data_IF_266707477495
#
_entry.id   IF_266707477495
#
_cell.length_a   1.000
_cell.length_b   1.000
_cell.length_c   1.000
_cell.angle_alpha   90.00
_cell.angle_beta   90.00
_cell.angle_gamma   90.00
#
_symmetry.space_group_name_H-M   'P 1'
#
loop_
_entity.id
_entity.type
_entity.pdbx_description
1 polymer ?
#
# COMPACT_ATOMS: atom_id res chain seq x y z
N UNK A 1 -1.90 4.94 28.11
CA UNK A 1 -1.96 6.64 27.10
C UNK A 1 -1.20 6.67 25.77
N UNK A 2 -1.53 7.04 24.85
CA UNK A 2 -0.60 7.08 22.76
C UNK A 2 -0.16 7.43 23.29
N UNK A 3 0.85 7.83 21.63
CA UNK A 3 1.87 8.59 21.03
C UNK A 3 2.14 7.76 19.74
N UNK A 4 2.09 6.83 19.11
CA UNK A 4 3.07 6.52 18.05
C UNK A 4 2.62 7.71 16.90
N UNK A 5 3.63 9.03 16.96
CA UNK A 5 3.58 9.64 16.31
C UNK A 5 4.65 9.91 15.76
N UNK A 6 5.42 9.20 15.08
CA UNK A 6 6.82 9.41 13.79
C UNK A 6 6.81 10.91 13.08
N UNK A 7 6.35 11.72 13.38
CA UNK A 7 6.61 12.70 12.26
C UNK A 7 8.04 13.79 13.11
N UNK A 8 9.00 13.27 11.87
CA UNK A 8 10.46 14.18 11.68
C UNK A 8 10.15 15.60 12.07
N UNK A 9 10.72 16.25 12.98
CA UNK A 9 11.19 17.63 13.00
C UNK A 9 11.04 18.27 11.79
N UNK A 10 10.27 19.50 12.13
CA UNK A 10 9.88 20.27 10.97
C UNK A 10 11.22 21.20 10.15
N UNK A 11 11.93 20.58 10.54
CA UNK A 11 13.14 20.96 9.98
C UNK A 11 14.26 20.20 9.33
N UNK A 12 13.30 18.73 9.13
CA UNK A 12 13.89 17.34 8.53
C UNK A 12 13.44 17.59 7.35
N UNK A 13 13.94 16.97 6.32
CA UNK A 13 13.92 16.70 4.81
C UNK A 13 12.75 15.44 4.86
N UNK A 14 11.72 15.53 4.62
CA UNK A 14 10.57 14.51 4.39
C UNK A 14 10.82 13.95 2.86
N UNK A 15 11.21 12.62 2.59
CA UNK A 15 11.31 11.72 2.13
C UNK A 15 10.43 10.78 1.20
N UNK A 16 9.72 11.53 0.22
CA UNK A 16 8.89 10.22 -0.28
C UNK A 16 8.77 9.06 -0.32
N UNK A 17 8.45 7.94 0.58
CA UNK A 17 8.53 6.82 0.74
C UNK A 17 8.84 6.27 -1.23
N UNK A 18 10.21 5.93 -1.58
CA UNK A 18 10.15 4.70 -2.45
C UNK A 18 9.15 3.77 -3.46
N UNK A 19 8.55 4.26 -4.53
CA UNK A 19 7.47 3.30 -5.26
C UNK A 19 6.20 3.99 -5.19
N UNK A 20 5.13 3.38 -6.33
CA UNK A 20 4.04 3.52 -6.27
C UNK A 20 3.18 3.14 -5.05
N UNK A 21 2.58 4.31 -4.18
CA UNK A 21 1.13 3.96 -3.28
C UNK A 21 -0.06 3.47 -3.85
N UNK A 22 -0.67 2.54 -4.13
CA UNK A 22 -2.39 1.59 -4.74
C UNK A 22 -3.13 1.43 -3.31
N UNK A 23 -4.15 2.65 -3.33
CA UNK A 23 -5.03 2.42 -2.38
C UNK A 23 -6.12 1.90 -3.79
N UNK A 24 -6.56 0.59 -2.54
CA UNK A 24 -7.81 -0.01 -3.68
C UNK A 24 -8.83 -0.45 -2.78
N UNK A 25 -10.02 -0.59 -3.09
CA UNK A 25 -11.03 -0.93 -2.05
C UNK A 25 -11.86 -2.04 -3.00
N UNK A 26 -12.01 -3.35 -2.39
CA UNK A 26 -13.08 -4.29 -3.05
C UNK A 26 -14.31 -4.07 -2.16
N UNK A 27 -15.53 -4.42 -3.12
CA UNK A 27 -16.51 -3.86 -2.50
C UNK A 27 -17.10 -5.47 -2.34
N UNK A 28 -16.34 -6.66 -2.61
CA UNK A 28 -16.77 -8.09 -2.30
C UNK A 28 -15.36 -8.77 -1.51
N UNK A 29 -15.84 -9.56 -0.42
CA UNK A 29 -14.50 -10.41 0.11
C UNK A 29 -14.14 -11.08 -1.34
N UNK A 30 -12.56 -11.37 -1.46
CA UNK A 30 -11.62 -11.84 -2.25
C UNK A 30 -11.06 -12.54 -1.00
N UNK A 31 -11.09 -13.96 -1.99
CA UNK A 31 -10.22 -14.99 -1.36
C UNK A 31 -8.41 -14.86 -1.99
N UNK A 32 -8.39 -14.35 -2.97
CA UNK A 32 -6.58 -13.46 -3.51
C UNK A 32 -7.23 -12.65 -4.09
N UNK A 33 -5.93 -11.39 -3.72
CA UNK A 33 -5.49 -10.34 -5.01
C UNK A 33 -4.72 -10.14 -5.78
N UNK A 34 -4.26 -10.09 -7.13
CA UNK A 34 -3.42 -9.59 -8.07
C UNK A 34 -3.56 -8.22 -8.35
N UNK A 35 -2.03 -7.44 -8.30
CA UNK A 35 -2.41 -5.94 -9.23
C UNK A 35 -1.21 -5.98 -9.56
N UNK A 36 -1.22 -5.96 -11.26
CA UNK A 36 -0.87 -5.79 -12.15
C UNK A 36 -0.19 -3.97 -12.62
N UNK A 37 0.94 -4.02 -12.78
CA UNK A 37 1.35 -2.22 -12.83
C UNK A 37 2.32 -2.68 -14.84
N UNK A 38 1.84 -2.11 -15.34
CA UNK A 38 2.09 -2.50 -17.43
C UNK A 38 2.08 -1.30 -17.79
N UNK A 39 3.02 -1.22 -18.54
CA UNK A 39 4.00 -0.30 -19.44
C UNK A 39 3.09 0.11 -20.46
N UNK A 40 3.32 0.94 -21.59
CA UNK A 40 2.64 1.30 -22.60
C UNK A 40 2.38 0.65 -23.41
N UNK A 41 3.21 -0.96 -23.56
CA UNK A 41 2.73 -1.48 -24.72
C UNK A 41 1.93 -2.75 -24.06
N UNK A 42 1.65 -2.94 -22.91
CA UNK A 42 0.69 -3.59 -22.31
C UNK A 42 1.82 -4.91 -21.49
N UNK A 43 3.39 -5.06 -21.51
CA UNK A 43 3.97 -5.47 -20.89
C UNK A 43 3.66 -5.26 -19.17
N UNK A 44 3.83 -6.52 -18.23
CA UNK A 44 3.94 -6.34 -16.75
C UNK A 44 4.58 -5.62 -16.51
N UNK A 45 5.26 -4.87 -15.93
CA UNK A 45 6.65 -4.20 -14.89
C UNK A 45 6.88 -4.82 -13.70
N UNK A 46 5.68 -4.74 -12.56
CA UNK A 46 5.54 -5.18 -11.59
C UNK A 46 4.33 -5.98 -11.40
N UNK A 47 4.01 -7.13 -10.63
CA UNK A 47 2.95 -8.14 -9.62
C UNK A 47 3.15 -7.57 -8.37
N UNK A 48 1.93 -7.85 -7.79
CA UNK A 48 2.26 -7.58 -6.11
C UNK A 48 0.71 -8.79 -6.01
N UNK A 49 1.21 -10.03 -5.50
CA UNK A 49 -0.47 -10.66 -4.68
C UNK A 49 -0.51 -10.26 -2.79
N UNK A 50 -1.96 -11.29 -2.95
CA UNK A 50 -2.06 -11.04 -1.49
C UNK A 50 -1.37 -12.42 -1.03
N UNK A 51 -0.39 -12.11 -0.07
CA UNK A 51 0.57 -13.10 0.33
C UNK A 51 1.81 -12.94 0.47
N UNK A 52 2.86 -12.65 -0.55
CA UNK A 52 3.79 -11.99 -0.44
C UNK A 52 4.35 -11.44 0.76
N UNK A 53 5.90 -11.35 1.06
CA UNK A 53 6.85 -10.54 2.21
C UNK A 53 6.83 -9.41 2.38
N UNK A 54 5.93 -8.61 1.26
CA UNK A 54 5.91 -7.18 1.18
C UNK A 54 5.31 -6.22 2.89
N UNK A 55 5.33 -5.41 3.01
CA UNK A 55 4.95 -4.54 3.79
C UNK A 55 3.77 -4.40 3.92
N UNK A 56 2.46 -5.22 4.24
CA UNK A 56 1.25 -4.51 4.16
C UNK A 56 0.35 -3.81 5.29
N UNK A 57 0.13 -3.07 5.06
CA UNK A 57 -1.12 -2.23 5.93
C UNK A 57 -2.71 -2.12 5.64
N UNK A 58 -2.67 -3.24 6.19
CA UNK A 58 -4.46 -3.49 6.04
C UNK A 58 -5.04 -2.50 7.14
N UNK A 59 -5.63 -1.74 7.05
CA UNK A 59 -6.78 -1.11 7.57
C UNK A 59 -7.83 -1.96 7.51
N UNK A 60 -8.01 -2.78 8.47
CA UNK A 60 -9.70 -3.52 8.23
C UNK A 60 -10.79 -1.93 9.03
N UNK A 61 -11.54 -1.69 7.78
CA UNK A 61 -12.23 -0.86 8.79
C UNK A 61 -12.99 -0.94 10.19
N UNK A 62 -13.18 -0.56 10.77
CA UNK A 62 -13.27 -0.85 12.15
C UNK A 62 -14.93 -0.60 11.98
N UNK A 63 -15.79 -0.99 12.08
CA UNK A 63 -17.26 -0.79 11.51
C UNK A 63 -17.96 -0.59 13.11
N UNK A 64 -18.17 0.89 13.42
CA UNK A 64 -18.69 1.05 14.31
C UNK A 64 -20.18 1.22 13.88
#
# INVERSE_FOLDING_TARGET
GGGRGGGGAPDQPQYSPRGAMIDYMLTVEASSLQLEILDATGEVLRTFESGGDGPRTETAQEMR
#
